data_IF_317306908665
#
_entry.id   IF_317306908665
#
_cell.length_a   1.000
_cell.length_b   1.000
_cell.length_c   1.000
_cell.angle_alpha   90.00
_cell.angle_beta   90.00
_cell.angle_gamma   90.00
#
_symmetry.space_group_name_H-M   'P 1'
#
loop_
_entity.id
_entity.type
_entity.pdbx_description
1 polymer ?
#
# COMPACT_ATOMS: atom_id res chain seq x y z
N UNK A 1 -17.85 -12.74 12.37
CA UNK A 1 -16.64 -11.50 12.18
C UNK A 1 -16.56 -10.66 11.09
N UNK A 2 -15.89 -9.21 11.31
CA UNK A 2 -15.70 -8.64 10.26
C UNK A 2 -14.44 -8.07 9.61
N UNK A 3 -13.90 -7.91 8.87
CA UNK A 3 -12.60 -7.18 8.69
C UNK A 3 -13.15 -5.78 7.72
N UNK A 4 -11.53 -4.65 7.90
CA UNK A 4 -11.28 -3.89 7.13
C UNK A 4 -10.23 -3.49 6.79
N UNK A 5 -9.48 -3.77 5.54
CA UNK A 5 -8.69 -2.98 4.66
C UNK A 5 -8.54 -1.91 4.58
N UNK A 6 -7.42 -1.24 5.33
CA UNK A 6 -7.32 0.34 5.46
C UNK A 6 -5.86 0.63 4.73
N UNK A 7 -6.23 0.97 3.12
CA UNK A 7 -5.39 1.32 2.11
C UNK A 7 -4.52 2.85 2.08
N UNK A 8 -3.75 3.38 2.76
CA UNK A 8 -3.61 4.70 2.56
C UNK A 8 -2.42 4.97 1.86
N UNK A 9 -3.26 5.27 0.32
CA UNK A 9 -2.38 5.30 -1.11
C UNK A 9 -1.56 6.40 -1.28
N UNK A 10 -0.40 5.48 -1.56
CA UNK A 10 0.48 6.47 -2.13
C UNK A 10 1.67 6.67 -1.17
N UNK A 11 1.04 6.36 0.80
CA UNK A 11 2.04 6.82 1.71
C UNK A 11 3.39 6.26 2.31
N UNK A 12 3.90 5.14 1.46
CA UNK A 12 5.55 4.97 1.20
C UNK A 12 6.05 5.74 0.72
N UNK A 13 7.14 6.59 1.48
CA UNK A 13 8.12 7.71 1.01
C UNK A 13 9.19 7.07 1.13
N UNK A 14 10.22 7.56 0.67
CA UNK A 14 11.74 7.67 1.19
C UNK A 14 11.92 8.47 2.00
N UNK A 15 12.99 8.58 2.89
CA UNK A 15 13.92 9.26 4.01
C UNK A 15 14.08 10.73 2.88
N UNK A 16 12.92 11.94 3.58
CA UNK A 16 13.65 13.48 2.86
C UNK A 16 14.66 13.94 4.07
N UNK A 17 15.32 15.00 2.95
CA UNK A 17 16.69 15.69 4.05
C UNK A 17 16.05 17.17 4.68
N UNK A 18 15.03 17.42 3.90
CA UNK A 18 14.12 18.49 4.50
C UNK A 18 13.48 17.59 6.17
N UNK A 19 13.21 16.62 6.35
CA UNK A 19 12.55 16.07 7.12
C UNK A 19 13.61 15.31 8.38
N UNK A 20 14.85 15.93 8.33
CA UNK A 20 15.97 15.16 9.42
C UNK A 20 16.24 13.45 8.92
N UNK A 21 16.29 13.36 7.77
CA UNK A 21 16.14 11.89 6.95
C UNK A 21 15.58 10.84 7.67
N UNK A 22 14.43 11.49 7.28
CA UNK A 22 12.45 11.01 8.20
C UNK A 22 12.11 10.67 6.92
N UNK A 23 11.11 9.56 6.68
CA UNK A 23 9.83 9.66 5.89
C UNK A 23 8.86 10.46 6.61
N UNK A 24 7.52 10.99 5.54
CA UNK A 24 6.72 12.22 5.97
C UNK A 24 5.74 10.70 6.81
N UNK A 25 5.80 9.75 6.73
CA UNK A 25 4.62 9.02 8.03
C UNK A 25 6.04 8.90 9.32
N UNK A 26 6.47 9.25 9.30
CA UNK A 26 7.30 8.93 10.46
C UNK A 26 7.92 10.62 11.28
N UNK A 27 7.54 11.56 10.56
CA UNK A 27 7.66 12.77 11.12
C UNK A 27 5.97 13.71 11.20
N UNK A 28 4.64 12.58 10.77
CA UNK A 28 3.29 12.83 10.89
C UNK A 28 3.24 12.05 12.29
N UNK A 29 1.70 13.03 12.57
CA UNK A 29 1.50 13.13 14.00
C UNK A 29 -0.18 11.89 14.04
N UNK A 30 0.81 10.63 14.06
CA UNK A 30 -0.82 9.62 13.30
C UNK A 30 -0.68 9.17 14.81
N UNK A 31 -1.13 9.35 15.39
CA UNK A 31 -1.61 8.44 17.25
C UNK A 31 -2.80 7.10 17.21
N UNK A 32 -3.17 7.52 16.51
CA UNK A 32 -3.99 6.00 16.20
C UNK A 32 -3.69 5.33 15.10
N UNK A 33 -2.74 4.88 14.43
CA UNK A 33 -2.10 4.43 13.37
C UNK A 33 -1.22 4.00 14.60
N UNK A 34 -0.04 4.94 14.85
CA UNK A 34 0.73 4.31 16.28
C UNK A 34 0.04 3.20 17.09
N UNK A 35 -0.90 3.52 17.66
CA UNK A 35 -2.02 2.78 18.35
C UNK A 35 -2.08 1.28 17.47
N UNK A 36 -3.01 1.71 16.42
CA UNK A 36 -2.72 0.14 15.66
C UNK A 36 -1.38 -0.73 15.65
N UNK A 37 -0.63 0.29 15.32
CA UNK A 37 0.93 -0.47 15.02
C UNK A 37 1.56 -0.86 16.45
N UNK A 38 1.25 -0.57 17.68
CA UNK A 38 1.89 -1.05 18.67
C UNK A 38 1.34 -2.10 19.18
N UNK A 39 -0.21 -2.29 18.87
CA UNK A 39 -1.11 -3.14 19.36
C UNK A 39 -1.11 -4.81 18.16
N UNK A 40 -0.32 -4.43 17.41
CA UNK A 40 -0.56 -5.66 16.35
C UNK A 40 0.82 -5.96 15.74
N UNK A 41 0.82 -6.44 14.61
CA UNK A 41 1.81 -6.79 13.71
C UNK A 41 2.14 -5.93 12.67
N UNK A 42 3.45 -5.48 12.64
CA UNK A 42 3.78 -4.94 11.70
C UNK A 42 4.94 -5.68 10.69
N UNK A 43 4.47 -5.32 9.63
CA UNK A 43 5.63 -5.94 8.49
C UNK A 43 5.34 -5.04 6.95
N UNK A 44 6.43 -5.45 6.19
CA UNK A 44 6.82 -4.91 4.79
C UNK A 44 6.00 -5.95 3.85
N UNK A 45 5.72 -5.30 2.75
CA UNK A 45 4.97 -6.16 1.83
C UNK A 45 5.29 -5.64 -0.03
N UNK A 46 5.38 -6.33 -0.65
CA UNK A 46 5.80 -5.84 -1.75
C UNK A 46 4.42 -6.31 -2.69
N UNK A 47 3.68 -5.86 -2.92
CA UNK A 47 2.51 -6.07 -3.83
C UNK A 47 2.55 -5.86 -4.99
N UNK A 48 3.55 -5.64 -5.86
CA UNK A 48 3.47 -5.30 -7.51
C UNK A 48 4.80 -6.34 -8.03
N UNK A 49 4.84 -7.24 -8.27
CA UNK A 49 5.75 -7.70 -9.55
C UNK A 49 6.62 -6.96 -9.92
N UNK A 50 7.80 -7.34 -9.93
CA UNK A 50 8.65 -6.03 -11.00
C UNK A 50 8.98 -6.09 -11.82
N UNK A 51 7.90 -6.54 -12.78
CA UNK A 51 7.83 -7.00 -14.60
C UNK A 51 6.21 -6.01 -14.46
N UNK A 52 5.93 -5.91 -13.88
CA UNK A 52 4.17 -5.23 -13.85
C UNK A 52 4.09 -3.94 -13.24
N UNK A 53 3.14 -2.96 -14.24
CA UNK A 53 3.37 -1.30 -13.65
C UNK A 53 3.19 -1.59 -12.15
N UNK A 54 3.78 -0.59 -11.37
CA UNK A 54 3.41 -0.28 -10.22
C UNK A 54 2.31 1.10 -9.95
N UNK A 55 0.70 0.22 -10.43
CA UNK A 55 -0.16 1.22 -10.54
C UNK A 55 -1.21 0.86 -9.23
N UNK A 56 -2.13 1.27 -9.17
CA UNK A 56 -2.97 1.06 -7.93
C UNK A 56 -3.96 -0.06 -8.04
N UNK A 57 -4.23 -0.55 -9.44
CA UNK A 57 -5.01 -1.48 -10.34
C UNK A 57 -3.79 -3.04 -9.93
N UNK A 58 -2.75 -3.22 -10.24
CA UNK A 58 -2.23 -4.45 -9.73
C UNK A 58 -2.07 -4.33 -8.34
N UNK A 59 -1.44 -3.21 -7.14
CA UNK A 59 -1.23 -3.16 -5.78
C UNK A 59 -3.00 -3.87 -5.07
N UNK A 60 -4.07 -3.22 -6.11
CA UNK A 60 -5.56 -3.70 -5.30
C UNK A 60 -5.77 -5.08 -5.34
N UNK A 61 -5.22 -5.70 -7.05
CA UNK A 61 -5.30 -7.16 -7.22
C UNK A 61 -5.23 -7.70 -6.18
N UNK A 62 -3.73 -7.60 -6.52
CA UNK A 62 -2.90 -8.41 -5.03
C UNK A 62 -3.28 -8.42 -3.74
N UNK A 63 -3.79 -6.96 -2.76
CA UNK A 63 -4.16 -6.85 -1.60
C UNK A 63 -5.80 -8.16 -1.30
N UNK A 64 -6.25 -8.16 -2.66
CA UNK A 64 -7.56 -8.52 -2.49
C UNK A 64 -7.34 -10.30 -2.66
N UNK A 65 -5.87 -10.68 -2.73
CA UNK A 65 -5.55 -11.72 -2.92
C UNK A 65 -5.62 -12.67 -4.24
N UNK A 66 -5.96 -11.73 -5.48
CA UNK A 66 -6.07 -12.25 -6.65
C UNK A 66 -4.02 -11.79 -7.33
N UNK A 67 -3.59 -13.29 -8.26
CA UNK A 67 -2.38 -12.81 -8.79
C UNK A 67 -3.01 -12.33 -10.00
N UNK A 68 -1.71 -11.33 -9.70
CA UNK A 68 -2.08 -10.08 -11.54
C UNK A 68 -1.22 -11.16 -12.32
N UNK A 69 -0.70 -12.01 -12.32
CA UNK A 69 -0.10 -12.48 -13.49
C UNK A 69 -0.82 -13.34 -14.30
N UNK A 70 -1.93 -13.87 -13.55
CA UNK A 70 -3.09 -14.30 -14.41
C UNK A 70 -4.11 -13.36 -14.85
N UNK A 71 -4.36 -12.65 -13.71
CA UNK A 71 -5.82 -11.33 -14.02
C UNK A 71 -5.44 -10.03 -14.85
N UNK A 72 -4.48 -9.76 -14.30
CA UNK A 72 -4.44 -8.29 -14.76
C UNK A 72 -4.45 -8.11 -16.56
N UNK A 73 -5.52 -7.54 -16.66
CA UNK A 73 -5.64 -7.36 -18.56
C UNK A 73 -5.52 -6.20 -19.04
N UNK A 74 -4.93 -5.35 -17.96
CA UNK A 74 -4.68 -3.85 -18.38
C UNK A 74 -5.61 -3.01 -17.49
N UNK A 75 -5.15 -2.14 -17.68
CA UNK A 75 -6.09 -1.10 -16.66
C UNK A 75 -7.45 -0.61 -16.65
N UNK A 76 -7.81 -0.42 -18.18
CA UNK A 76 -9.26 0.05 -19.20
C UNK A 76 -10.11 -0.95 -18.52
N UNK A 77 -10.14 -1.71 -18.49
CA UNK A 77 -11.26 -2.97 -18.08
C UNK A 77 -11.42 -2.49 -16.41
N UNK A 78 -10.84 -1.93 -15.85
CA UNK A 78 -11.17 -2.06 -14.13
C UNK A 78 -11.62 -0.50 -13.94
N UNK A 79 -11.64 0.38 -15.19
CA UNK A 79 -11.74 2.17 -15.00
C UNK A 79 -13.06 2.00 -15.50
N UNK A 80 -13.74 0.55 -16.36
CA UNK A 80 -15.26 0.77 -17.03
C UNK A 80 -15.92 0.54 -16.10
N UNK A 81 -16.27 -0.38 -15.17
CA UNK A 81 -16.44 -1.17 -14.42
C UNK A 81 -17.23 -0.06 -13.51
#
# INVERSE_FOLDING_TARGET
MKYAIVIPDGCSDFPLEALGGKTPLEVARLPNMDAVASQGLVAQTDNVPAHLPAGSEVANMTLFGYDPNQYFTGRAPIEAA
#
